data_IF_393865402021
#
_entry.id   IF_393865402021
#
_cell.length_a   1.000
_cell.length_b   1.000
_cell.length_c   1.000
_cell.angle_alpha   90.00
_cell.angle_beta   90.00
_cell.angle_gamma   90.00
#
_symmetry.space_group_name_H-M   'P 1'
#
loop_
_entity.id
_entity.type
_entity.pdbx_description
1 polymer ?
#
# COMPACT_ATOMS: atom_id res chain seq x y z
N UNK A 1 8.93 11.29 21.21
CA UNK A 1 8.97 10.12 19.92
C UNK A 1 9.54 10.47 18.87
N UNK A 2 10.22 11.75 18.51
CA UNK A 2 10.77 12.61 17.11
C UNK A 2 12.32 11.68 17.17
N UNK A 3 12.93 11.42 17.97
CA UNK A 3 14.43 11.03 18.38
C UNK A 3 14.52 10.08 17.92
N UNK A 4 14.31 8.87 18.11
CA UNK A 4 13.87 7.14 17.44
C UNK A 4 13.87 7.22 16.05
N UNK A 5 13.10 8.37 15.38
CA UNK A 5 13.05 8.16 13.99
C UNK A 5 13.99 8.68 13.46
N UNK A 6 14.78 9.62 14.27
CA UNK A 6 15.82 10.71 13.73
C UNK A 6 17.19 9.35 13.71
N UNK A 7 17.47 8.14 14.73
CA UNK A 7 17.81 7.06 14.83
C UNK A 7 18.16 6.10 14.09
N UNK A 8 17.10 5.57 13.33
CA UNK A 8 16.53 5.03 12.34
C UNK A 8 17.32 5.26 10.89
N UNK A 9 16.95 6.41 10.63
CA UNK A 9 17.21 8.06 9.91
C UNK A 9 19.17 7.89 9.77
N UNK A 10 19.88 7.92 11.02
CA UNK A 10 21.26 7.88 10.89
C UNK A 10 21.19 6.83 10.68
N UNK A 11 20.98 5.59 10.88
CA UNK A 11 21.54 4.39 10.45
C UNK A 11 21.68 3.65 9.61
N UNK A 12 20.55 4.37 8.73
CA UNK A 12 20.33 4.45 6.92
C UNK A 12 21.20 5.43 6.40
N UNK A 13 21.52 6.34 6.81
CA UNK A 13 22.13 6.91 6.18
C UNK A 13 24.38 6.66 6.16
N UNK A 14 24.33 6.02 7.33
CA UNK A 14 25.80 5.79 7.70
C UNK A 14 25.81 4.69 6.64
N UNK A 15 24.62 3.74 6.22
CA UNK A 15 24.87 2.52 5.28
C UNK A 15 25.29 2.94 3.90
N UNK A 16 24.24 4.14 3.97
CA UNK A 16 24.05 4.50 2.06
C UNK A 16 25.55 5.15 2.02
N UNK A 17 26.20 6.33 2.94
CA UNK A 17 27.44 6.44 2.83
C UNK A 17 28.85 5.18 2.55
N UNK A 18 28.36 4.75 3.72
CA UNK A 18 29.52 3.01 3.79
C UNK A 18 28.85 2.54 2.46
N UNK A 19 27.90 2.51 2.17
CA UNK A 19 28.01 1.73 0.18
C UNK A 19 28.63 2.74 -0.78
N UNK A 20 28.58 4.04 -1.02
CA UNK A 20 28.93 5.37 -1.52
C UNK A 20 30.55 4.63 -1.54
N UNK A 21 31.29 4.63 -0.15
CA UNK A 21 32.23 4.90 -0.51
C UNK A 21 32.78 3.09 -0.87
N UNK A 22 31.91 2.15 -0.48
CA UNK A 22 32.55 0.90 -0.69
C UNK A 22 32.73 1.10 -2.13
N UNK A 23 31.51 1.55 -3.40
CA UNK A 23 31.30 1.68 -4.56
C UNK A 23 32.61 2.30 -4.79
N UNK A 24 33.48 3.52 -4.48
CA UNK A 24 34.10 4.16 -5.21
C UNK A 24 35.42 3.30 -4.57
N UNK A 25 35.93 3.23 -3.47
CA UNK A 25 37.14 2.65 -3.00
C UNK A 25 37.28 0.89 -3.56
N UNK A 26 36.17 0.36 -3.49
CA UNK A 26 36.30 -1.39 -4.31
C UNK A 26 34.89 -1.27 -4.75
N UNK A 27 34.63 -0.89 -6.20
CA UNK A 27 33.20 -1.48 -6.69
C UNK A 27 33.38 -2.81 -7.00
N UNK A 28 34.23 -3.77 -6.40
CA UNK A 28 33.87 -5.36 -7.01
C UNK A 28 33.82 -5.89 -5.60
N UNK A 29 33.59 -5.19 -4.54
CA UNK A 29 32.97 -5.39 -3.03
C UNK A 29 31.52 -5.62 -3.16
N UNK A 30 31.05 -6.81 -2.67
CA UNK A 30 29.62 -7.10 -2.43
C UNK A 30 28.55 -5.86 -1.83
N UNK A 31 29.64 -5.04 -0.54
CA UNK A 31 28.95 -3.57 -0.35
C UNK A 31 28.98 -2.76 -1.49
N UNK A 32 30.00 -2.18 -2.43
CA UNK A 32 29.79 -1.96 -3.38
C UNK A 32 28.77 -1.72 -4.45
N UNK A 33 28.69 -2.65 -5.06
CA UNK A 33 27.84 -3.49 -5.61
C UNK A 33 26.51 -3.64 -5.61
N UNK A 34 26.20 -3.76 -3.96
CA UNK A 34 24.82 -3.51 -3.77
C UNK A 34 24.35 -2.13 -3.78
N UNK A 35 25.14 -1.04 -3.46
CA UNK A 35 24.77 -0.28 -3.68
C UNK A 35 24.85 0.23 -4.70
N UNK A 36 25.31 0.21 -5.61
CA UNK A 36 25.18 0.53 -7.20
C UNK A 36 24.06 -0.28 -8.00
N UNK A 37 23.64 -1.68 -7.98
CA UNK A 37 22.50 -2.25 -8.01
C UNK A 37 20.98 -1.19 -7.29
N UNK A 38 21.16 -0.80 -6.17
CA UNK A 38 20.10 -0.01 -5.50
C UNK A 38 19.93 1.54 -6.62
N UNK A 39 20.82 2.07 -7.10
CA UNK A 39 21.22 2.75 -8.08
C UNK A 39 20.35 2.67 -9.09
N UNK A 40 20.59 1.34 -10.05
CA UNK A 40 20.05 1.35 -10.54
C UNK A 40 18.57 0.70 -11.27
N UNK A 41 18.32 0.20 -9.44
CA UNK A 41 16.80 -0.02 -9.39
C UNK A 41 15.59 1.29 -9.77
N UNK A 42 16.46 2.64 -9.52
CA UNK A 42 15.43 3.92 -9.43
C UNK A 42 15.07 3.82 -10.63
N UNK A 43 15.80 3.51 -11.76
CA UNK A 43 14.76 4.05 -13.12
C UNK A 43 13.56 3.06 -13.21
N UNK A 44 13.78 1.61 -13.43
CA UNK A 44 12.09 0.95 -13.57
C UNK A 44 11.67 0.90 -12.63
N UNK A 45 11.79 1.70 -11.27
CA UNK A 45 11.10 1.94 -10.12
C UNK A 45 10.10 3.16 -10.39
N UNK A 46 10.48 4.20 -11.00
CA UNK A 46 10.29 5.45 -10.93
C UNK A 46 9.67 5.35 -12.45
N UNK A 47 9.85 4.64 -13.32
CA UNK A 47 8.76 4.64 -14.58
C UNK A 47 7.41 3.92 -14.10
N UNK A 48 7.91 3.12 -13.60
CA UNK A 48 6.10 2.36 -13.06
C UNK A 48 5.32 3.49 -12.27
N UNK A 49 5.74 4.70 -11.09
CA UNK A 49 5.41 5.68 -10.67
C UNK A 49 4.71 6.75 -11.85
N UNK A 50 5.87 7.07 -12.70
CA UNK A 50 5.50 8.25 -13.65
C UNK A 50 4.26 7.88 -14.55
N UNK A 51 4.66 6.59 -14.71
CA UNK A 51 3.21 5.90 -15.55
C UNK A 51 1.69 5.69 -14.86
N UNK A 52 1.59 5.35 -13.51
CA UNK A 52 0.63 6.13 -12.68
C UNK A 52 0.09 7.06 -12.20
N UNK A 53 1.29 8.06 -12.19
CA UNK A 53 0.95 10.04 -12.27
C UNK A 53 0.11 10.63 -13.66
N UNK A 54 0.66 10.32 -14.50
CA UNK A 54 0.57 10.51 -15.64
C UNK A 54 -1.02 9.89 -16.16
N UNK A 55 -1.51 8.47 -15.26
CA UNK A 55 -2.63 8.05 -15.95
C UNK A 55 -3.68 8.06 -14.52
N UNK A 56 -3.25 9.20 -13.33
CA UNK A 56 -4.03 9.19 -12.92
C UNK A 56 -5.47 10.02 -12.78
N UNK A 57 -5.51 11.10 -13.81
CA UNK A 57 -6.77 11.87 -14.09
C UNK A 57 -7.69 10.49 -14.97
N UNK A 58 -7.52 9.81 -15.75
CA UNK A 58 -7.66 8.34 -16.17
C UNK A 58 -8.40 7.46 -15.01
N UNK A 59 -7.44 6.54 -14.46
CA UNK A 59 -7.44 6.24 -13.31
C UNK A 59 -8.68 6.84 -12.14
N UNK A 60 -8.76 7.33 -12.22
CA UNK A 60 -9.66 8.38 -11.07
C UNK A 60 -11.20 8.54 -11.71
N UNK A 61 -10.76 8.62 -12.87
CA UNK A 61 -12.60 8.66 -13.55
C UNK A 61 -12.84 7.00 -14.04
N UNK A 62 -12.21 6.35 -14.33
CA UNK A 62 -12.39 5.07 -14.71
C UNK A 62 -13.02 4.13 -13.12
N UNK A 63 -11.97 4.44 -12.16
CA UNK A 63 -12.56 3.70 -11.00
C UNK A 63 -13.63 4.77 -10.18
N UNK A 64 -13.82 6.01 -10.21
CA UNK A 64 -15.25 6.12 -9.75
C UNK A 64 -16.00 5.85 -10.58
N UNK A 65 -16.36 5.93 -11.86
CA UNK A 65 -17.46 5.15 -12.37
C UNK A 65 -17.39 3.58 -12.70
N UNK A 66 -16.31 2.85 -12.29
CA UNK A 66 -16.31 1.27 -11.87
C UNK A 66 -16.93 0.82 -10.69
N UNK A 67 -16.50 0.96 -9.75
CA UNK A 67 -16.21 0.94 -8.11
C UNK A 67 -16.65 2.14 -7.12
N UNK A 68 -16.76 3.36 -7.56
CA UNK A 68 -17.38 4.50 -6.84
C UNK A 68 -18.77 3.95 -6.81
N UNK A 69 -19.79 3.53 -7.42
CA UNK A 69 -21.43 3.36 -7.09
C UNK A 69 -21.57 2.64 -6.00
N UNK A 70 -20.57 1.22 -6.06
CA UNK A 70 -20.85 0.38 -5.01
C UNK A 70 -19.82 0.34 -3.52
N UNK A 71 -19.41 1.69 -3.59
CA UNK A 71 -18.37 2.27 -2.50
C UNK A 71 -19.25 3.22 -1.88
N UNK A 72 -20.00 4.30 -2.61
CA UNK A 72 -20.65 5.39 -2.24
C UNK A 72 -22.32 4.34 -1.46
N UNK A 73 -22.05 3.72 -2.33
CA UNK A 73 -23.79 3.46 -2.03
C UNK A 73 -23.65 2.52 -0.35
N UNK A 74 -22.58 2.02 -0.27
CA UNK A 74 -22.29 1.71 1.07
C UNK A 74 -21.68 2.72 2.49
N UNK A 75 -21.46 3.92 2.03
CA UNK A 75 -21.01 4.45 2.65
C UNK A 75 -19.49 5.19 3.08
N UNK A 76 -18.71 4.41 1.77
CA UNK A 76 -17.64 4.63 2.01
C UNK A 76 -16.66 5.57 0.29
N UNK A 77 -15.55 5.62 0.35
CA UNK A 77 -15.07 6.62 -0.52
C UNK A 77 -14.40 5.99 -1.46
N UNK A 78 -14.36 6.99 -2.80
CA UNK A 78 -13.67 5.97 -4.19
C UNK A 78 -12.12 5.87 -3.88
N UNK A 79 -11.74 6.56 -2.97
CA UNK A 79 -10.15 6.55 -2.79
C UNK A 79 -9.99 5.24 -2.10
N UNK A 80 -10.70 4.78 -1.43
CA UNK A 80 -10.60 3.83 -0.53
C UNK A 80 -11.15 2.72 -1.25
N UNK A 81 -11.87 2.46 -2.59
CA UNK A 81 -11.74 1.50 -3.85
C UNK A 81 -10.58 1.66 -4.77
N UNK A 82 -9.71 2.43 -4.92
CA UNK A 82 -8.97 2.88 -5.73
C UNK A 82 -7.21 2.37 -4.93
N UNK A 83 -7.37 2.18 -4.25
CA UNK A 83 -6.62 1.88 -3.05
C UNK A 83 -6.20 0.15 -2.60
N UNK A 84 -7.59 0.13 -2.50
CA UNK A 84 -8.19 -1.44 -2.61
C UNK A 84 -7.13 -2.65 -3.23
N UNK A 85 -7.15 -2.02 -4.86
CA UNK A 85 -6.35 -2.29 -6.01
C UNK A 85 -5.06 -1.64 -5.68
N UNK A 86 -4.48 -0.53 -5.67
CA UNK A 86 -3.41 0.31 -5.98
C UNK A 86 -2.75 0.36 -4.85
N UNK A 87 -1.44 -0.23 -5.18
CA UNK A 87 -0.64 -0.15 -3.49
C UNK A 87 -0.37 1.11 -3.58
N UNK A 88 0.16 1.84 -2.32
CA UNK A 88 0.85 3.01 -2.60
C UNK A 88 2.31 3.25 -2.66
N UNK A 89 2.96 2.48 -2.65
CA UNK A 89 4.47 2.23 -3.38
C UNK A 89 4.31 2.30 -4.93
N UNK A 90 3.26 1.80 -5.36
CA UNK A 90 2.86 1.62 -7.15
C UNK A 90 2.65 3.27 -7.38
N UNK A 91 2.40 4.58 -7.05
CA UNK A 91 1.83 5.91 -6.94
C UNK A 91 0.41 5.62 -6.35
N UNK A 92 -0.38 4.83 -5.61
CA UNK A 92 -1.63 5.05 -5.02
C UNK A 92 -1.38 6.66 -3.82
N UNK A 93 -0.15 6.61 -3.32
CA UNK A 93 -0.03 7.79 -2.41
C UNK A 93 -0.98 9.16 -3.23
N UNK A 94 -0.23 9.65 -4.48
CA UNK A 94 -0.64 10.81 -5.38
C UNK A 94 -1.98 10.59 -5.58
N UNK A 95 -2.57 9.00 -6.33
CA UNK A 95 -4.39 8.95 -6.42
C UNK A 95 -4.91 9.08 -5.02
N UNK A 96 -4.87 8.57 -4.04
CA UNK A 96 -5.48 8.32 -2.63
C UNK A 96 -5.66 10.26 -2.81
N UNK A 97 -4.26 11.25 -2.81
CA UNK A 97 -4.20 12.86 -2.86
C UNK A 97 -5.45 13.11 -3.43
N UNK A 98 -5.48 12.91 -5.16
CA UNK A 98 -5.77 13.90 -5.77
C UNK A 98 -7.61 12.79 -5.71
N UNK A 99 -7.97 11.93 -5.47
CA UNK A 99 -9.53 11.39 -5.10
C UNK A 99 -9.93 11.96 -3.63
N UNK A 100 -9.35 11.95 -2.67
CA UNK A 100 -10.27 12.15 -1.22
C UNK A 100 -10.43 14.01 -1.03
N UNK A 101 -11.58 14.00 -0.68
CA UNK A 101 -12.05 15.33 -0.24
C UNK A 101 -11.38 15.75 0.98
N UNK A 102 -10.63 14.86 2.31
CA UNK A 102 -10.69 15.25 2.98
C UNK A 102 -8.91 14.67 3.90
N UNK A 103 -8.21 14.55 4.20
CA UNK A 103 -7.23 14.05 5.10
C UNK A 103 -7.55 13.06 6.01
N UNK A 104 -8.63 12.52 6.42
CA UNK A 104 -9.21 11.40 7.12
C UNK A 104 -9.38 10.37 6.13
N UNK A 105 -10.07 10.82 5.22
CA UNK A 105 -10.27 9.96 4.10
C UNK A 105 -8.86 9.34 3.38
N UNK A 106 -8.01 10.24 3.12
CA UNK A 106 -6.50 9.93 3.01
C UNK A 106 -5.82 9.43 3.82
N UNK A 107 -6.12 9.14 4.95
CA UNK A 107 -5.00 8.21 5.58
C UNK A 107 -5.98 6.90 5.96
N UNK A 108 -7.14 6.63 5.65
CA UNK A 108 -7.81 5.76 5.43
C UNK A 108 -7.42 4.77 4.60
N UNK A 109 -7.69 5.53 3.17
CA UNK A 109 -7.02 5.09 2.00
C UNK A 109 -5.65 4.66 1.88
N UNK A 110 -5.03 5.20 2.24
CA UNK A 110 -3.50 5.01 2.75
C UNK A 110 -2.86 3.79 3.62
N UNK A 111 -3.73 3.58 4.63
CA UNK A 111 -3.76 2.34 5.42
C UNK A 111 -4.27 1.10 4.62
N UNK A 112 -5.42 1.34 3.69
CA UNK A 112 -5.86 0.57 2.52
C UNK A 112 -4.76 -0.01 1.96
N UNK A 113 -3.84 1.19 1.09
CA UNK A 113 -3.14 0.70 -0.22
C UNK A 113 -2.13 0.07 0.48
N UNK A 114 -1.55 0.14 1.76
CA UNK A 114 -0.28 -0.41 2.60
C UNK A 114 -1.20 -2.23 2.56
N UNK A 115 -2.40 -2.18 3.08
CA UNK A 115 -2.82 -3.86 3.36
C UNK A 115 -3.22 -4.58 2.00
N UNK A 116 -4.39 -3.83 1.50
CA UNK A 116 -4.85 -4.37 0.26
C UNK A 116 -3.85 -4.32 -1.08
N UNK A 117 -3.72 -3.13 -1.36
CA UNK A 117 -3.46 -2.64 -2.60
C UNK A 117 -1.86 -3.26 -2.58
N UNK A 118 -1.19 -3.56 -1.58
CA UNK A 118 0.16 -4.14 -1.33
C UNK A 118 -0.12 -5.94 -1.62
N UNK A 119 -0.97 -6.20 -0.80
CA UNK A 119 -1.68 -7.98 -1.00
C UNK A 119 -1.84 -8.62 -2.15
N UNK A 120 -3.07 -7.31 -3.07
CA UNK A 120 -3.57 -8.09 -4.39
C UNK A 120 -2.65 -7.88 -5.59
N UNK A 121 -2.27 -6.85 -5.57
CA UNK A 121 -1.05 -6.61 -6.32
C UNK A 121 0.53 -6.89 -6.43
N UNK A 122 0.93 -7.08 -5.19
CA UNK A 122 2.37 -7.25 -5.32
C UNK A 122 1.99 -8.71 -4.36
N UNK A 123 2.04 -9.13 -3.16
CA UNK A 123 2.01 -10.35 -2.65
C UNK A 123 1.79 -11.53 -3.35
N UNK A 124 0.50 -11.11 -3.97
CA UNK A 124 -0.07 -12.85 -4.80
C UNK A 124 0.52 -12.81 -6.04
N UNK A 125 0.77 -12.02 -6.85
CA UNK A 125 1.49 -12.71 -8.30
C UNK A 125 2.97 -12.80 -7.96
N UNK A 126 3.77 -11.61 -7.62
CA UNK A 126 5.09 -11.92 -6.93
C UNK A 126 5.11 -13.12 -6.19
N UNK A 127 4.99 -13.31 -5.25
CA UNK A 127 4.54 -15.25 -4.63
C UNK A 127 4.21 -16.51 -5.47
N UNK A 128 3.63 -15.87 -6.44
CA UNK A 128 2.90 -17.01 -7.40
C UNK A 128 4.23 -17.09 -8.36
N UNK A 129 4.96 -16.35 -8.81
CA UNK A 129 5.72 -16.69 -9.84
C UNK A 129 7.51 -16.69 -8.97
N UNK A 130 7.40 -16.20 -7.73
CA UNK A 130 8.35 -16.81 -7.05
C UNK A 130 8.52 -18.53 -6.74
N UNK A 131 7.44 -18.73 -6.25
CA UNK A 131 7.33 -20.00 -5.85
C UNK A 131 6.96 -21.25 -6.76
N UNK A 132 7.47 -22.60 -6.23
CA UNK A 132 7.17 -23.55 -7.15
C UNK A 132 6.15 -24.01 -7.00
N UNK A 133 5.32 -24.74 -7.87
CA UNK A 133 3.71 -25.21 -7.81
C UNK A 133 3.03 -25.98 -6.60
N UNK A 134 4.31 -26.78 -5.99
CA UNK A 134 3.31 -26.89 -4.97
C UNK A 134 3.32 -26.27 -3.75
N UNK A 135 3.63 -25.06 -3.62
CA UNK A 135 3.96 -24.09 -2.71
C UNK A 135 2.62 -23.25 -2.93
N UNK A 136 2.27 -22.78 -3.74
CA UNK A 136 1.08 -21.92 -4.41
C UNK A 136 -0.83 -22.39 -3.42
N UNK A 137 -0.55 -23.94 -2.97
CA UNK A 137 -1.52 -24.14 -2.22
C UNK A 137 -1.19 -23.15 -0.18
N UNK A 138 0.19 -23.07 0.11
CA UNK A 138 0.19 -22.55 0.88
C UNK A 138 0.33 -21.00 0.65
N UNK A 139 0.63 -20.44 -0.32
CA UNK A 139 0.62 -19.06 -0.45
C UNK A 139 -0.90 -19.06 -0.57
N UNK A 140 -1.91 -19.62 -1.39
CA UNK A 140 -3.46 -18.94 -1.77
C UNK A 140 -3.86 -19.19 -0.15
N UNK A 141 -3.48 -19.86 0.91
CA UNK A 141 -3.94 -20.16 2.16
C UNK A 141 -3.50 -18.94 3.09
N UNK A 142 -2.38 -18.96 2.86
CA UNK A 142 -1.87 -17.36 3.82
C UNK A 142 -2.20 -16.33 3.00
N UNK A 143 -2.62 -16.00 2.07
CA UNK A 143 -3.26 -14.92 1.70
C UNK A 143 -4.74 -14.68 1.51
N UNK A 144 -5.51 -15.61 1.95
CA UNK A 144 -6.79 -15.76 2.26
C UNK A 144 -6.82 -15.27 3.78
N UNK A 145 -5.94 -15.44 4.51
CA UNK A 145 -5.93 -15.29 5.74
C UNK A 145 -5.83 -13.98 6.06
N UNK A 146 -4.80 -13.38 5.50
CA UNK A 146 -4.63 -12.04 5.04
C UNK A 146 -5.59 -11.22 4.79
N UNK A 147 -6.37 -11.22 3.62
CA UNK A 147 -7.34 -10.59 3.11
C UNK A 147 -8.47 -10.24 4.09
N UNK A 148 -9.28 -11.41 4.62
CA UNK A 148 -9.65 -11.99 5.69
C UNK A 148 -9.37 -10.78 6.71
N UNK A 149 -8.22 -10.95 7.34
CA UNK A 149 -7.63 -9.92 8.40
C UNK A 149 -7.14 -8.24 8.02
N UNK A 150 -7.24 -7.73 6.61
CA UNK A 150 -7.06 -6.67 6.12
C UNK A 150 -8.12 -5.45 6.86
N UNK A 151 -9.28 -5.51 6.64
CA UNK A 151 -9.71 -4.91 7.32
C UNK A 151 -10.27 -5.09 8.96
N UNK A 152 -9.56 -5.66 9.85
CA UNK A 152 -9.39 -5.30 11.26
C UNK A 152 -8.03 -4.81 11.31
N UNK A 153 -7.70 -5.24 10.60
CA UNK A 153 -6.00 -4.62 10.72
C UNK A 153 -6.31 -2.48 10.12
N UNK A 154 -6.59 -1.95 9.35
CA UNK A 154 -7.46 -1.04 9.37
C UNK A 154 -7.92 -0.14 10.25
N UNK A 155 -8.94 -1.32 10.85
CA UNK A 155 -9.80 -0.73 12.07
C UNK A 155 -8.71 -0.21 12.91
N UNK A 156 -7.75 -1.09 13.50
CA UNK A 156 -7.07 -1.65 14.70
C UNK A 156 -6.03 -0.14 14.19
N UNK A 157 -5.41 0.36 13.10
CA UNK A 157 -4.65 1.60 12.77
C UNK A 157 -5.31 2.69 13.21
N UNK A 158 -6.60 2.92 12.39
CA UNK A 158 -7.22 3.92 12.64
C UNK A 158 -7.54 4.02 13.98
N UNK A 159 -7.54 2.94 14.71
CA UNK A 159 -8.14 3.35 16.45
C UNK A 159 -6.63 4.14 17.37
N UNK A 160 -5.60 3.18 16.64
CA UNK A 160 -4.57 3.46 17.52
C UNK A 160 -4.20 4.92 17.39
N UNK A 161 -4.40 5.27 16.14
CA UNK A 161 -3.75 6.89 15.61
C UNK A 161 -4.79 8.10 16.33
N UNK A 162 -6.55 7.50 16.32
CA UNK A 162 -6.81 8.58 17.21
C UNK A 162 -6.85 8.23 18.67
N UNK A 163 -6.79 7.35 19.14
CA UNK A 163 -6.43 7.00 20.48
C UNK A 163 -5.43 7.50 21.24
N UNK A 164 -4.47 7.59 20.48
CA UNK A 164 -2.91 8.16 20.98
C UNK A 164 -2.81 9.33 20.47
N UNK A 165 -3.74 10.12 19.79
CA UNK A 165 -3.79 11.16 19.06
C UNK A 165 -2.59 11.93 18.24
N UNK A 166 -2.09 10.93 17.73
CA UNK A 166 -0.91 10.89 16.24
C UNK A 166 -1.49 11.65 15.11
N UNK A 167 -0.92 13.15 14.75
CA UNK A 167 -1.05 14.04 14.35
C UNK A 167 -0.28 13.82 12.85
N UNK A 168 -1.18 13.84 12.11
CA UNK A 168 -0.71 14.06 10.68
C UNK A 168 -0.28 15.33 9.97
N UNK A 169 0.43 15.45 9.03
CA UNK A 169 0.53 16.42 8.40
C UNK A 169 -0.01 16.18 7.10
N UNK A 170 -0.75 17.69 6.86
CA UNK A 170 -1.69 17.95 5.58
C UNK A 170 -0.79 17.65 4.27
N UNK A 171 0.94 18.53 4.56
CA UNK A 171 1.64 18.46 3.18
C UNK A 171 3.02 17.58 3.42
N UNK A 172 3.19 16.98 2.05
CA UNK A 172 4.91 16.32 1.88
C UNK A 172 5.77 17.65 2.39
N UNK A 173 5.80 17.18 3.84
CA UNK A 173 7.41 18.57 4.56
C UNK A 173 8.02 17.67 5.31
N UNK A 174 9.11 17.65 5.82
CA UNK A 174 9.71 17.45 6.69
C UNK A 174 9.75 18.38 7.65
N UNK A 175 9.79 19.12 7.57
CA UNK A 175 9.90 20.60 8.71
C UNK A 175 8.56 21.31 8.58
N UNK A 176 7.21 20.89 8.17
CA UNK A 176 5.53 21.61 8.61
C UNK A 176 5.25 20.68 9.71
N UNK A 177 4.15 21.66 10.75
CA UNK A 177 3.78 21.05 11.49
C UNK A 177 2.51 20.66 11.67
N UNK A 178 2.58 19.35 12.09
CA UNK A 178 1.69 17.86 12.62
C UNK A 178 0.48 19.01 12.77
N UNK A 179 -1.15 18.93 12.40
CA UNK A 179 -1.79 19.98 12.60
C UNK A 179 -3.17 19.27 13.13
N UNK A 180 -2.99 18.17 11.97
CA UNK A 180 -4.66 17.49 11.28
C UNK A 180 -4.66 16.46 12.26
N UNK A 181 -5.28 15.97 13.05
CA UNK A 181 -5.89 14.88 14.02
C UNK A 181 -6.87 14.03 13.18
N UNK A 182 -6.84 12.99 13.38
CA UNK A 182 -8.33 11.97 12.40
C UNK A 182 -9.45 12.35 13.52
N UNK A 183 -10.32 13.07 13.16
CA UNK A 183 -11.93 13.22 13.37
C UNK A 183 -12.90 12.69 13.07
N UNK A 184 -12.51 11.06 13.27
CA UNK A 184 -13.47 9.98 12.74
C UNK A 184 -13.73 8.99 13.97
N UNK A 185 -15.50 8.86 13.84
CA UNK A 185 -16.19 8.34 14.89
C UNK A 185 -15.93 6.90 15.04
N UNK A 186 -16.07 5.82 15.65
CA UNK A 186 -15.64 4.45 15.54
C UNK A 186 -16.96 3.71 14.56
N UNK A 187 -17.98 4.83 14.32
CA UNK A 187 -19.01 4.27 13.42
C UNK A 187 -18.78 4.39 11.90
N UNK A 188 -17.73 5.52 11.44
CA UNK A 188 -17.42 5.99 10.71
C UNK A 188 -16.49 5.12 10.40
N UNK A 189 -15.21 5.16 10.90
CA UNK A 189 -14.32 3.84 10.72
C UNK A 189 -14.60 3.02 10.01
N UNK A 190 -15.80 2.51 10.74
CA UNK A 190 -16.39 0.94 9.92
C UNK A 190 -17.37 0.89 8.66
N UNK A 191 -18.18 1.87 8.60
CA UNK A 191 -18.82 2.15 7.66
C UNK A 191 -17.55 2.43 6.26
N UNK A 192 -16.74 3.24 6.24
CA UNK A 192 -15.90 3.77 5.33
C UNK A 192 -14.97 2.25 5.23
N UNK A 193 -15.14 1.50 5.93
CA UNK A 193 -13.91 0.24 5.49
C UNK A 193 -15.46 -0.99 5.02
N UNK A 194 -16.52 -1.04 5.13
CA UNK A 194 -17.16 -2.11 5.27
C UNK A 194 -17.52 -2.46 3.75
N UNK A 195 -17.17 -1.83 2.78
CA UNK A 195 -16.97 -2.13 1.54
C UNK A 195 -15.68 -3.14 1.08
N UNK A 196 -14.69 -2.49 1.57
CA UNK A 196 -13.44 -3.70 1.96
C UNK A 196 -13.49 -4.64 1.90
N UNK A 197 -14.73 -4.86 3.33
CA UNK A 197 -14.38 -6.15 3.95
C UNK A 197 -15.74 -6.96 2.92
N UNK A 198 -16.01 -6.37 2.60
CA UNK A 198 -17.31 -7.39 1.08
C UNK A 198 -15.90 -8.32 0.34
N UNK A 199 -15.32 -6.86 -0.50
CA UNK A 199 -14.58 -7.14 -1.42
C UNK A 199 -13.22 -8.03 -1.26
N UNK A 200 -13.17 -8.20 0.02
CA UNK A 200 -12.00 -9.13 0.94
C UNK A 200 -12.55 -10.55 0.98
N UNK A 201 -13.15 -10.60 1.50
CA UNK A 201 -14.65 -11.91 1.80
C UNK A 201 -14.80 -12.40 0.44
N UNK A 202 -15.12 -11.73 -0.50
CA UNK A 202 -15.32 -12.71 -2.23
C UNK A 202 -14.15 -12.30 -2.65
N UNK A 203 -12.90 -11.96 -2.50
CA UNK A 203 -11.50 -12.93 -3.05
C UNK A 203 -11.02 -13.57 -2.05
N UNK A 204 -11.55 -13.84 -0.73
CA UNK A 204 -10.92 -15.20 0.05
C UNK A 204 -12.18 -16.30 -0.64
N UNK A 205 -13.41 -16.10 -0.39
CA UNK A 205 -14.22 -17.23 -0.60
C UNK A 205 -13.73 -17.66 -2.07
N UNK A 206 -13.64 -16.64 -3.22
CA UNK A 206 -12.95 -16.84 -4.28
C UNK A 206 -11.41 -17.80 -4.40
N UNK A 207 -10.90 -17.56 -4.11
CA UNK A 207 -9.48 -18.24 -3.90
C UNK A 207 -9.64 -19.92 -3.04
N UNK A 208 -10.36 -19.40 -2.23
CA UNK A 208 -10.98 -21.29 -1.44
C UNK A 208 -11.94 -22.11 -2.70
N UNK A 209 -12.55 -21.69 -3.35
CA UNK A 209 -13.65 -22.11 -3.98
C UNK A 209 -13.07 -22.77 -5.31
N UNK A 210 -12.22 -21.53 -6.08
CA UNK A 210 -11.84 -21.59 -7.36
C UNK A 210 -10.14 -21.43 -7.78
N UNK A 211 -9.45 -22.29 -6.39
CA UNK A 211 -8.37 -22.03 -6.46
C UNK A 211 -7.14 -22.31 -7.48
N UNK A 212 -7.64 -23.67 -8.49
CA UNK A 212 -6.90 -23.87 -9.66
C UNK A 212 -6.79 -22.99 -10.72
N UNK A 213 -8.45 -22.50 -10.87
CA UNK A 213 -9.01 -21.77 -12.13
C UNK A 213 -8.09 -20.53 -12.00
N UNK A 214 -8.01 -19.96 -11.01
CA UNK A 214 -6.88 -18.70 -10.84
C UNK A 214 -5.66 -18.56 -10.95
N UNK A 215 -4.74 -19.54 -10.46
CA UNK A 215 -4.08 -19.68 -10.39
C UNK A 215 -3.28 -19.27 -12.24
N UNK A 216 -4.21 -20.18 -12.78
CA UNK A 216 -3.97 -19.79 -14.39
C UNK A 216 -4.23 -18.32 -14.83
N UNK A 217 -5.72 -17.64 -13.42
CA UNK A 217 -5.59 -15.99 -14.71
C UNK A 217 -4.48 -15.21 -13.63
N UNK A 218 -3.69 -15.50 -12.93
CA UNK A 218 -2.83 -14.80 -12.30
C UNK A 218 -1.50 -14.81 -12.81
N UNK A 219 -1.28 -16.29 -13.26
CA UNK A 219 0.20 -16.24 -13.89
C UNK A 219 0.40 -15.61 -15.54
N UNK A 220 -1.13 -15.17 -15.93
CA UNK A 220 -1.57 -14.71 -17.27
C UNK A 220 -1.01 -13.40 -17.55
#
# INVERSE_FOLDING_TARGET
MAEFGNYVIYLIMLGAVLGALASILRPESGLGREFVNGIHAIGPVFLAQAGIMVAIPYLSKAISHALGPFFQTLGSDVSIAALSIIAVDMGGYQLADALTANRDMWITAMLVGYTSGATIVYLIPVGLTMLERKDHKYLALGAMAGLISIPFAVLAALLLITLNHIPVRELVSTGSPALHYLALDFLDMRRLRAPLGVVCVLLAAGLKYRATARVTGFLV
#
